data_IF_671066929236
#
_entry.id   IF_671066929236
#
_cell.length_a   1.000
_cell.length_b   1.000
_cell.length_c   1.000
_cell.angle_alpha   90.00
_cell.angle_beta   90.00
_cell.angle_gamma   90.00
#
_symmetry.space_group_name_H-M   'P 1'
#
loop_
_entity.id
_entity.type
_entity.pdbx_description
1 polymer ?
#
# COMPACT_ATOMS: atom_id res chain seq x y z
N UNK A 1 -20.17 2.31 13.52
CA UNK A 1 -18.66 2.28 13.82
C UNK A 1 -18.04 2.02 12.42
N UNK A 2 -16.84 2.71 12.55
CA UNK A 2 -15.53 2.37 11.55
C UNK A 2 -15.32 0.82 11.67
N UNK A 3 -14.88 0.26 10.68
CA UNK A 3 -14.40 -1.48 10.45
C UNK A 3 -13.22 -1.48 9.81
N UNK A 4 -12.96 -0.69 9.44
CA UNK A 4 -11.27 -0.45 9.22
C UNK A 4 -11.07 1.24 8.37
N UNK A 5 -9.48 0.91 8.16
CA UNK A 5 -9.00 2.24 7.11
C UNK A 5 -8.28 2.05 6.18
N UNK A 6 -8.95 2.24 4.89
CA UNK A 6 -7.99 1.65 3.93
C UNK A 6 -7.24 2.80 3.69
N UNK A 7 -5.68 2.43 2.50
CA UNK A 7 -5.05 3.43 2.47
C UNK A 7 -5.04 3.62 1.14
N UNK A 8 -5.14 3.89 0.18
CA UNK A 8 -3.51 4.18 -1.14
C UNK A 8 -2.19 3.94 -1.04
N UNK A 9 -1.27 3.37 -1.98
CA UNK A 9 -0.18 3.13 -1.83
C UNK A 9 1.07 4.50 -2.48
N UNK A 10 0.81 4.64 -3.64
CA UNK A 10 1.87 5.71 -3.95
C UNK A 10 1.48 7.50 -3.55
N UNK A 11 2.03 7.70 -3.00
CA UNK A 11 1.59 9.32 -2.82
C UNK A 11 0.96 9.27 -1.48
N UNK A 12 0.96 8.77 -0.56
CA UNK A 12 0.00 8.27 0.71
C UNK A 12 1.28 7.26 1.81
N UNK A 13 1.62 5.91 1.36
CA UNK A 13 2.06 5.30 2.19
C UNK A 13 3.57 5.60 1.90
N UNK A 14 3.74 5.60 0.40
CA UNK A 14 5.42 5.66 0.20
C UNK A 14 5.46 7.35 -1.17
N UNK A 15 6.37 7.39 -1.05
CA UNK A 15 6.58 8.89 -1.93
C UNK A 15 7.26 8.29 -3.35
N UNK A 16 6.08 8.30 -4.47
CA UNK A 16 6.00 7.80 -5.87
C UNK A 16 7.22 8.17 -6.72
N UNK A 17 7.97 9.50 -5.90
CA UNK A 17 9.42 9.43 -6.74
C UNK A 17 10.52 9.40 -6.40
N UNK A 18 10.52 8.67 -5.63
CA UNK A 18 11.71 7.70 -5.29
C UNK A 18 11.36 6.38 -5.05
N UNK A 19 10.65 5.85 -5.95
CA UNK A 19 10.56 4.37 -6.76
C UNK A 19 11.81 4.43 -7.25
N UNK A 20 12.27 3.15 -6.91
CA UNK A 20 13.57 2.04 -7.94
C UNK A 20 12.86 1.26 -8.59
N UNK A 21 13.50 1.28 -10.07
CA UNK A 21 12.83 0.51 -10.81
C UNK A 21 13.90 -0.59 -11.32
N UNK A 22 14.14 -2.25 -11.11
CA UNK A 22 15.03 -2.77 -12.09
C UNK A 22 15.74 -3.02 -13.14
N UNK A 23 16.35 -3.81 -14.01
CA UNK A 23 16.78 -3.56 -15.46
C UNK A 23 15.22 -3.49 -16.24
N UNK A 24 13.85 -4.35 -15.66
CA UNK A 24 13.55 -4.34 -16.71
C UNK A 24 12.35 -3.49 -16.54
N UNK A 25 12.63 -2.76 -15.85
CA UNK A 25 11.59 -1.58 -15.24
C UNK A 25 10.21 -1.69 -14.64
N UNK A 26 10.40 -2.80 -13.42
CA UNK A 26 9.49 -3.09 -12.15
C UNK A 26 9.92 -2.80 -11.11
N UNK A 27 8.87 -2.08 -10.52
CA UNK A 27 9.24 -1.49 -9.08
C UNK A 27 9.85 -2.06 -8.02
N UNK A 28 11.11 -1.84 -7.80
CA UNK A 28 11.70 -2.87 -6.41
C UNK A 28 11.86 -2.21 -4.70
N UNK A 29 11.37 -1.23 -4.56
CA UNK A 29 10.99 -0.47 -3.86
C UNK A 29 11.48 0.90 -3.62
N UNK A 30 10.72 2.02 -2.49
CA UNK A 30 10.47 3.31 -2.60
C UNK A 30 10.68 3.54 -1.24
N UNK A 31 10.77 5.15 -1.06
CA UNK A 31 10.76 5.58 0.30
C UNK A 31 9.68 5.90 1.38
N UNK A 32 9.16 5.06 2.27
CA UNK A 32 8.06 5.26 3.10
C UNK A 32 7.87 6.73 3.55
N UNK A 33 6.64 7.40 3.38
CA UNK A 33 6.67 8.79 3.68
C UNK A 33 6.72 8.84 5.47
N UNK A 34 7.45 9.56 5.77
CA UNK A 34 7.85 10.16 7.18
C UNK A 34 6.22 9.93 8.31
N UNK A 35 6.07 9.65 9.31
CA UNK A 35 5.19 9.80 10.16
C UNK A 35 3.82 8.29 10.04
N UNK A 36 4.28 7.58 8.63
CA UNK A 36 3.30 6.24 8.25
C UNK A 36 3.32 5.12 9.28
N UNK A 37 4.74 4.40 9.75
CA UNK A 37 4.52 3.73 10.42
C UNK A 37 3.55 4.43 12.62
N UNK A 38 3.81 5.07 12.52
CA UNK A 38 3.50 6.05 13.60
C UNK A 38 2.17 6.32 13.60
N UNK A 39 1.59 6.32 12.54
CA UNK A 39 -0.30 6.41 11.64
C UNK A 39 -0.75 5.22 11.87
N UNK A 40 0.20 3.98 11.48
CA UNK A 40 -0.61 2.70 11.55
C UNK A 40 -0.49 2.17 12.74
N UNK A 41 0.51 2.56 13.67
CA UNK A 41 0.53 1.85 15.13
C UNK A 41 -0.82 2.39 15.54
N UNK A 42 -0.90 3.71 15.58
CA UNK A 42 -1.95 4.74 16.44
C UNK A 42 -3.47 3.73 16.12
N UNK A 43 -3.78 3.46 14.66
CA UNK A 43 -4.89 3.38 14.11
C UNK A 43 -5.15 1.79 14.79
N UNK A 44 -3.91 1.19 14.54
CA UNK A 44 -3.83 -0.59 15.24
C UNK A 44 -3.75 -0.15 16.64
N UNK A 45 -3.63 0.69 17.23
CA UNK A 45 -3.81 0.59 18.95
C UNK A 45 -5.01 0.90 19.57
N UNK A 46 -5.99 1.68 18.39
CA UNK A 46 -7.23 1.76 18.23
C UNK A 46 -8.20 0.54 17.80
N UNK A 47 -7.33 -0.52 17.75
CA UNK A 47 -8.30 -1.44 17.56
C UNK A 47 -9.13 -1.73 15.64
N UNK A 48 -8.52 -0.86 15.32
CA UNK A 48 -9.18 -1.19 13.82
C UNK A 48 -8.49 -1.94 12.82
N UNK A 49 -8.97 -2.55 12.21
CA UNK A 49 -8.56 -3.02 10.64
C UNK A 49 -7.60 -2.47 9.83
N UNK A 50 -7.35 -2.60 9.12
CA UNK A 50 -6.05 -1.76 8.06
C UNK A 50 -6.06 -2.42 7.09
N UNK A 51 -6.18 -1.76 5.52
CA UNK A 51 -5.89 -2.14 4.46
C UNK A 51 -5.03 -1.32 3.19
N UNK A 52 -4.54 -2.11 2.47
CA UNK A 52 -4.07 -1.21 1.11
C UNK A 52 -5.18 -1.59 0.05
N UNK A 53 -5.35 -0.53 -0.75
CA UNK A 53 -6.38 -0.79 -2.39
C UNK A 53 -5.28 0.44 -3.16
N UNK A 54 -4.74 -0.30 -3.97
CA UNK A 54 -3.62 0.08 -4.95
C UNK A 54 -4.51 0.31 -6.10
N UNK A 55 -4.09 1.01 -7.20
CA UNK A 55 -4.49 0.44 -8.61
C UNK A 55 -2.55 0.24 -9.07
N UNK A 56 -2.01 -0.54 -9.62
CA UNK A 56 -0.62 -0.95 -10.28
C UNK A 56 -0.50 -1.98 -11.09
N UNK A 57 0.55 -2.20 -10.87
CA UNK A 57 0.91 -3.77 -11.12
C UNK A 57 1.17 -4.33 -9.85
N UNK A 58 0.84 -5.87 -9.95
CA UNK A 58 1.52 -6.83 -8.67
C UNK A 58 2.57 -6.77 -7.79
N UNK A 59 3.13 -6.77 -9.28
CA UNK A 59 4.94 -7.63 -8.73
C UNK A 59 5.27 -5.92 -8.28
N UNK A 60 5.08 -4.70 -8.66
CA UNK A 60 5.86 -3.71 -8.54
C UNK A 60 5.01 -3.27 -6.89
N UNK A 61 4.24 -3.30 -6.95
CA UNK A 61 3.29 -3.11 -5.78
C UNK A 61 3.52 -3.62 -4.46
N UNK A 62 4.03 -4.99 -4.54
CA UNK A 62 4.24 -6.08 -3.90
C UNK A 62 5.72 -5.69 -3.63
N UNK A 63 6.42 -5.81 -4.48
CA UNK A 63 7.74 -5.19 -4.26
C UNK A 63 7.99 -4.63 -3.21
N UNK A 64 7.25 -3.04 -3.65
CA UNK A 64 7.73 -1.94 -2.52
C UNK A 64 6.97 -2.24 -1.21
N UNK A 65 5.97 -3.46 -1.10
CA UNK A 65 5.26 -3.54 0.06
C UNK A 65 6.45 -4.25 1.41
N UNK A 66 6.89 -5.35 0.34
CA UNK A 66 7.94 -6.34 1.35
C UNK A 66 8.83 -5.62 1.29
N UNK A 67 9.65 -4.71 0.95
CA UNK A 67 10.53 -3.79 0.77
C UNK A 67 10.84 -2.93 1.58
N UNK A 68 9.72 -2.31 2.07
CA UNK A 68 9.53 -1.12 3.14
C UNK A 68 8.71 -1.96 4.65
N UNK A 69 9.12 -3.28 4.68
CA UNK A 69 7.94 -3.51 5.68
C UNK A 69 6.81 -3.41 6.26
N UNK A 70 6.15 -2.49 5.50
CA UNK A 70 4.59 -2.32 5.39
C UNK A 70 3.36 -3.18 4.97
N UNK A 71 4.12 -4.39 4.78
CA UNK A 71 3.14 -6.20 4.87
C UNK A 71 2.37 -6.44 6.08
N UNK A 72 3.89 -6.04 7.28
CA UNK A 72 3.49 -6.86 8.57
C UNK A 72 2.09 -5.57 9.42
N UNK A 73 1.86 -4.43 8.72
CA UNK A 73 0.99 -3.64 9.31
C UNK A 73 -0.66 -3.79 8.83
N UNK A 74 -0.52 -4.04 7.54
CA UNK A 74 -1.88 -4.56 7.26
C UNK A 74 -2.77 -5.74 7.24
N UNK A 75 -4.16 -5.66 7.26
CA UNK A 75 -4.92 -7.30 7.16
C UNK A 75 -5.20 -7.37 5.39
N UNK A 76 -5.35 -6.58 5.19
CA UNK A 76 -5.67 -6.86 3.52
C UNK A 76 -4.95 -5.85 2.60
N UNK A 77 -4.24 -6.20 1.61
CA UNK A 77 -3.51 -5.90 0.64
C UNK A 77 -4.47 -6.11 -0.97
N UNK A 78 -4.97 -5.41 -1.23
CA UNK A 78 -5.84 -5.29 -2.92
C UNK A 78 -5.38 -4.40 -3.45
N UNK A 79 -4.50 -5.43 -4.90
CA UNK A 79 -4.00 -4.74 -5.92
C UNK A 79 -4.58 -4.62 -7.37
N UNK A 80 -5.08 -3.76 -8.10
CA UNK A 80 -5.99 -3.82 -9.19
C UNK A 80 -5.64 -5.00 -10.28
N UNK A 81 -4.27 -5.02 -10.37
CA UNK A 81 -4.32 -5.65 -11.45
C UNK A 81 -4.34 -7.55 -10.97
N UNK A 82 -4.41 -7.52 -9.76
CA UNK A 82 -5.00 -8.88 -9.00
C UNK A 82 -6.27 -9.11 -9.27
N UNK A 83 -6.80 -8.13 -9.38
CA UNK A 83 -8.49 -8.38 -9.00
C UNK A 83 -9.16 -7.84 -10.39
N UNK A 84 -8.54 -7.28 -11.55
CA UNK A 84 -8.76 -6.87 -12.27
C UNK A 84 -9.78 -6.06 -12.66
N UNK A 85 -9.94 -5.19 -11.84
CA UNK A 85 -10.62 -3.48 -11.60
C UNK A 85 -10.02 -2.20 -10.85
N UNK A 86 -9.72 -1.43 -10.86
CA UNK A 86 -9.30 0.05 -10.23
C UNK A 86 -10.60 0.88 -9.46
N UNK A 87 -9.73 1.55 -8.39
CA UNK A 87 -10.41 2.96 -8.04
C UNK A 87 -10.31 3.73 -9.14
N UNK A 88 -11.42 4.22 -9.44
CA UNK A 88 -12.64 4.86 -8.14
C UNK A 88 -13.55 4.05 -8.83
N UNK A 89 -13.38 2.44 -8.97
CA UNK A 89 -14.99 1.44 -9.13
C UNK A 89 -15.19 1.59 -8.04
N UNK A 90 -16.85 1.38 -7.61
CA UNK A 90 -17.63 1.50 -6.41
C UNK A 90 -17.00 0.15 -6.12
N UNK A 91 -16.67 -1.18 -6.91
CA UNK A 91 -16.79 -2.60 -6.30
C UNK A 91 -15.27 -2.22 -5.68
N UNK A 92 -14.51 -1.82 -5.38
CA UNK A 92 -13.20 -1.38 -4.97
C UNK A 92 -13.03 -0.31 -4.52
#
# INVERSE_FOLDING_TARGET
MIKAVCFDLGDTLVAEETTVHDGSGQAITAHVIEGVFEVLEAIRKEGYRIGIIANGDSAGARNIIEATGLQDYFDVIVISEEVGIEKPCQRI
#
